data_IF_328637123881
#
_entry.id   IF_328637123881
#
_cell.length_a   1.000
_cell.length_b   1.000
_cell.length_c   1.000
_cell.angle_alpha   90.00
_cell.angle_beta   90.00
_cell.angle_gamma   90.00
#
_symmetry.space_group_name_H-M   'P 1'
#
loop_
_entity.id
_entity.type
_entity.pdbx_description
1 polymer ?
#
# COMPACT_ATOMS: atom_id res chain seq x y z
N UNK A 1 32.03 -13.00 -43.61
CA UNK A 1 31.99 -11.97 -42.68
C UNK A 1 30.52 -11.40 -42.46
N UNK A 2 29.18 -11.89 -42.92
CA UNK A 2 27.60 -11.51 -42.88
C UNK A 2 27.33 -11.92 -41.37
N UNK A 3 28.02 -13.41 -40.57
CA UNK A 3 27.96 -13.28 -39.13
C UNK A 3 28.45 -12.34 -38.18
N UNK A 4 29.85 -12.03 -38.42
CA UNK A 4 30.27 -10.96 -37.54
C UNK A 4 29.72 -10.00 -37.50
N UNK A 5 29.09 -9.25 -38.20
CA UNK A 5 28.45 -8.05 -38.37
C UNK A 5 27.17 -8.15 -37.35
N UNK A 6 26.79 -9.30 -37.91
CA UNK A 6 25.33 -9.47 -36.85
C UNK A 6 25.52 -9.24 -35.52
N UNK A 7 26.79 -9.96 -34.64
CA UNK A 7 27.35 -9.92 -33.34
C UNK A 7 28.02 -8.16 -32.59
N UNK A 8 28.53 -7.36 -33.74
CA UNK A 8 29.06 -6.22 -33.51
C UNK A 8 27.44 -5.02 -33.52
N UNK A 9 26.28 -5.55 -34.26
CA UNK A 9 25.10 -4.49 -34.11
C UNK A 9 23.92 -5.25 -32.92
N UNK A 10 24.31 -6.40 -32.27
CA UNK A 10 23.90 -7.11 -30.96
C UNK A 10 24.26 -6.57 -29.85
N UNK A 11 25.57 -6.41 -29.84
CA UNK A 11 26.52 -5.82 -28.81
C UNK A 11 26.28 -4.13 -28.75
N UNK A 12 25.73 -3.33 -29.71
CA UNK A 12 26.18 -2.08 -29.75
C UNK A 12 24.37 -1.77 -29.28
N UNK A 13 23.45 -2.38 -29.57
CA UNK A 13 22.26 -2.58 -29.42
C UNK A 13 21.81 -2.53 -27.79
N UNK A 14 23.00 -3.70 -27.24
CA UNK A 14 22.83 -3.94 -25.44
C UNK A 14 23.43 -2.95 -25.20
N UNK A 15 24.73 -2.34 -25.02
CA UNK A 15 24.93 -1.08 -24.67
C UNK A 15 24.22 -0.22 -25.30
N UNK A 16 23.55 0.39 -25.95
CA UNK A 16 22.68 1.34 -26.31
C UNK A 16 21.11 1.02 -25.15
N UNK A 17 21.10 -0.35 -25.20
CA UNK A 17 19.40 -0.53 -23.89
C UNK A 17 19.89 -0.22 -22.73
N UNK A 18 21.64 -0.46 -22.50
CA UNK A 18 21.58 -0.07 -21.03
C UNK A 18 22.57 1.50 -20.95
N UNK A 19 22.34 1.99 -21.31
CA UNK A 19 22.53 3.44 -21.23
C UNK A 19 21.73 4.47 -21.18
N UNK A 20 20.45 3.63 -22.06
CA UNK A 20 18.75 4.24 -21.91
C UNK A 20 18.41 4.03 -20.39
N UNK A 21 19.06 3.05 -19.54
CA UNK A 21 19.04 2.35 -18.50
C UNK A 21 19.28 3.69 -17.21
N UNK A 22 20.37 4.18 -17.41
CA UNK A 22 21.20 5.01 -16.31
C UNK A 22 21.57 6.48 -16.28
N UNK A 23 20.24 7.19 -17.12
CA UNK A 23 19.73 8.28 -16.34
C UNK A 23 18.59 9.10 -16.92
N UNK A 24 17.48 8.04 -15.56
CA UNK A 24 16.40 8.57 -15.37
C UNK A 24 16.90 9.66 -14.77
N UNK A 25 17.93 10.97 -15.22
CA UNK A 25 18.21 11.96 -14.52
C UNK A 25 16.62 13.03 -13.80
N UNK A 26 16.16 12.62 -12.71
CA UNK A 26 14.63 13.55 -12.61
C UNK A 26 14.96 14.79 -13.49
N UNK A 27 14.60 15.40 -14.46
CA UNK A 27 14.56 17.37 -14.52
C UNK A 27 13.38 17.28 -13.44
N UNK A 28 13.74 18.30 -12.75
CA UNK A 28 12.25 18.62 -12.21
C UNK A 28 11.43 19.69 -13.46
N UNK A 29 10.56 19.55 -13.78
CA UNK A 29 9.65 20.33 -14.69
C UNK A 29 9.29 21.61 -13.40
N UNK A 30 9.37 22.94 -14.48
CA UNK A 30 8.87 23.95 -13.87
C UNK A 30 7.71 23.92 -13.82
N UNK A 31 7.09 23.36 -12.70
CA UNK A 31 5.96 23.57 -12.32
C UNK A 31 5.83 25.45 -11.70
N UNK A 32 4.86 26.37 -12.16
CA UNK A 32 5.21 27.63 -11.81
C UNK A 32 5.82 27.78 -10.39
N UNK A 33 6.76 28.47 -10.12
CA UNK A 33 7.45 28.98 -8.61
C UNK A 33 6.21 28.96 -7.54
N UNK A 34 4.75 29.25 -8.04
CA UNK A 34 4.42 30.03 -6.81
C UNK A 34 3.32 28.87 -7.15
N UNK A 35 3.30 27.64 -7.39
CA UNK A 35 2.41 26.80 -7.08
C UNK A 35 2.32 26.34 -5.52
N UNK A 36 1.32 26.48 -4.65
CA UNK A 36 1.27 25.92 -3.09
C UNK A 36 1.52 24.66 -3.02
N UNK A 37 1.04 23.72 -4.14
CA UNK A 37 1.41 22.49 -4.01
C UNK A 37 2.52 22.27 -4.17
N UNK A 38 3.72 22.31 -4.46
CA UNK A 38 4.59 21.95 -5.35
C UNK A 38 5.53 21.26 -4.96
N UNK A 39 6.06 21.59 -3.84
CA UNK A 39 7.10 20.44 -2.90
C UNK A 39 6.77 19.16 -2.42
N UNK A 40 4.85 18.76 -2.33
CA UNK A 40 3.82 18.09 -2.19
C UNK A 40 4.12 17.14 -3.65
N UNK A 41 4.03 17.80 -4.60
CA UNK A 41 3.77 17.61 -6.44
C UNK A 41 4.88 16.49 -6.40
N UNK A 42 6.37 17.53 -5.98
CA UNK A 42 7.78 17.07 -6.35
C UNK A 42 8.37 15.54 -5.92
N UNK A 43 7.68 15.94 -4.33
CA UNK A 43 7.77 14.80 -4.07
C UNK A 43 6.78 13.27 -4.22
N UNK A 44 5.70 13.76 -5.02
CA UNK A 44 5.46 12.33 -5.44
C UNK A 44 5.96 11.54 -6.58
N UNK A 45 6.78 12.39 -7.41
CA UNK A 45 7.58 12.63 -8.47
C UNK A 45 8.57 11.31 -8.13
N UNK A 46 9.52 12.04 -7.08
CA UNK A 46 10.70 11.53 -6.59
C UNK A 46 10.45 10.00 -5.96
N UNK A 47 9.08 9.71 -5.47
CA UNK A 47 8.70 8.38 -4.80
C UNK A 47 8.35 7.61 -5.92
N UNK A 48 8.36 7.72 -7.37
CA UNK A 48 7.78 7.30 -8.14
C UNK A 48 6.30 6.60 -8.10
N UNK A 49 5.63 7.82 -7.50
CA UNK A 49 3.99 7.34 -6.75
C UNK A 49 3.36 8.07 -8.28
N UNK A 50 3.76 9.42 -8.85
CA UNK A 50 3.32 9.76 -9.92
C UNK A 50 4.46 9.52 -11.10
N UNK A 51 4.18 9.10 -12.23
CA UNK A 51 5.27 9.03 -13.04
C UNK A 51 5.39 9.45 -14.05
N UNK A 52 4.20 10.86 -14.79
CA UNK A 52 4.22 11.22 -16.09
C UNK A 52 4.99 12.10 -15.22
N UNK A 53 5.71 13.16 -16.28
CA UNK A 53 6.71 14.21 -15.68
C UNK A 53 6.10 15.58 -15.68
N UNK A 54 6.63 16.12 -14.79
CA UNK A 54 6.10 17.82 -13.84
C UNK A 54 5.60 18.50 -14.54
N UNK A 55 5.58 18.01 -15.64
CA UNK A 55 4.71 19.82 -16.78
C UNK A 55 3.48 19.30 -17.12
N UNK A 56 3.17 18.18 -16.90
CA UNK A 56 1.66 18.33 -17.28
C UNK A 56 0.94 17.71 -16.14
N UNK A 57 1.58 17.89 -15.09
CA UNK A 57 0.43 17.01 -13.43
C UNK A 57 -0.77 18.08 -13.48
N UNK A 58 -1.02 19.44 -14.01
CA UNK A 58 -2.31 20.21 -13.95
C UNK A 58 -2.67 20.22 -12.08
N UNK A 59 -2.25 20.96 -11.39
CA UNK A 59 -2.48 20.85 -10.39
C UNK A 59 -4.08 21.38 -10.10
N UNK A 60 -4.53 22.24 -10.50
CA UNK A 60 -6.36 22.50 -10.64
C UNK A 60 -6.79 21.79 -11.03
N UNK A 61 -6.77 20.71 -12.36
CA UNK A 61 -7.68 19.48 -12.25
C UNK A 61 -7.98 18.73 -11.59
N UNK A 62 -9.29 18.25 -11.50
CA UNK A 62 -9.49 17.12 -10.99
C UNK A 62 -9.32 16.13 -11.10
N UNK A 63 -9.32 15.62 -9.79
CA UNK A 63 -8.88 14.30 -9.71
C UNK A 63 -9.83 13.15 -10.12
N UNK A 64 -9.71 12.40 -10.76
CA UNK A 64 -10.69 10.65 -11.32
C UNK A 64 -10.22 10.09 -10.18
N UNK A 65 -11.61 9.40 -10.07
CA UNK A 65 -11.67 7.81 -9.14
C UNK A 65 -10.22 7.22 -9.57
N UNK A 66 -10.72 6.66 -10.94
CA UNK A 66 -9.27 5.82 -11.25
C UNK A 66 -7.73 6.24 -10.95
N UNK A 67 -7.35 7.46 -11.13
CA UNK A 67 -6.44 8.05 -11.08
C UNK A 67 -6.35 7.92 -9.51
N UNK A 68 -7.07 8.57 -8.52
CA UNK A 68 -6.99 8.77 -7.50
C UNK A 68 -6.67 7.40 -6.78
N UNK A 69 -7.63 6.45 -6.94
CA UNK A 69 -7.22 5.19 -6.53
C UNK A 69 -5.83 4.35 -7.32
N UNK A 70 -5.82 4.42 -8.12
CA UNK A 70 -4.05 3.75 -8.57
C UNK A 70 -3.12 4.63 -7.96
N UNK A 71 -3.09 5.83 -7.63
CA UNK A 71 -2.17 6.67 -7.00
C UNK A 71 -1.94 6.00 -5.12
N UNK A 72 -3.29 5.96 -4.70
CA UNK A 72 -3.41 5.36 -3.27
C UNK A 72 -2.37 4.13 -3.21
N UNK A 73 -2.67 3.11 -4.41
CA UNK A 73 -1.91 1.97 -4.43
C UNK A 73 -1.04 1.84 -4.60
N UNK A 74 0.10 2.38 -5.41
CA UNK A 74 1.42 3.01 -5.41
C UNK A 74 1.49 3.67 -4.21
N UNK A 75 1.24 4.61 -3.28
CA UNK A 75 1.66 4.85 -2.54
C UNK A 75 2.00 3.50 -1.25
N UNK A 76 0.63 3.19 -1.06
CA UNK A 76 1.16 1.73 -0.63
C UNK A 76 2.24 0.84 -0.59
N UNK A 77 2.16 0.90 -2.13
CA UNK A 77 3.34 -0.06 -2.48
C UNK A 77 4.85 0.46 -2.30
N UNK A 78 4.75 1.82 -1.94
CA UNK A 78 5.98 2.81 -1.76
C UNK A 78 6.30 2.56 -0.32
N UNK A 79 5.13 2.48 0.35
CA UNK A 79 5.34 2.95 2.08
C UNK A 79 5.88 0.77 2.24
N UNK A 80 4.73 -0.15 1.90
CA UNK A 80 4.99 -1.01 2.56
C UNK A 80 5.93 -2.12 1.93
N UNK A 81 5.72 -1.99 0.19
CA UNK A 81 6.26 -2.48 -0.87
C UNK A 81 4.90 -3.50 -1.10
N UNK A 82 5.20 -4.60 -2.08
CA UNK A 82 4.54 -5.34 -2.32
C UNK A 82 3.69 -6.42 -1.90
N UNK A 83 2.40 -6.07 -1.16
CA UNK A 83 1.55 -7.38 -0.60
C UNK A 83 0.47 -7.72 -0.67
N UNK A 84 0.33 -8.19 -1.95
CA UNK A 84 -0.80 -8.43 -3.23
C UNK A 84 -0.37 -8.35 -4.43
N UNK A 85 -1.22 -9.54 -5.12
CA UNK A 85 -1.55 -9.24 -7.00
C UNK A 85 -2.40 -8.60 -6.92
N UNK A 86 -3.42 -7.87 -5.66
CA UNK A 86 -4.73 -7.55 -6.11
C UNK A 86 -5.81 -9.02 -5.81
N UNK A 87 -6.82 -8.04 -5.93
CA UNK A 87 -8.09 -8.93 -5.14
C UNK A 87 -8.80 -9.21 -7.18
N UNK A 88 -8.75 -10.64 -7.62
CA UNK A 88 -8.97 -10.71 -8.71
C UNK A 88 -10.67 -10.67 -8.64
N UNK A 89 -11.11 -9.77 -8.68
CA UNK A 89 -12.76 -8.74 -8.79
C UNK A 89 -12.74 -8.85 -10.06
N UNK A 90 -14.20 -9.28 -10.64
CA UNK A 90 -15.16 -9.11 -11.62
C UNK A 90 -15.75 -8.09 -11.74
N UNK A 91 -15.42 -7.07 -10.55
CA UNK A 91 -16.29 -5.92 -10.38
C UNK A 91 -15.59 -4.39 -10.99
N UNK A 92 -14.71 -4.89 -11.19
CA UNK A 92 -13.82 -3.54 -11.57
C UNK A 92 -14.16 -3.30 -13.75
N UNK A 93 -14.53 -2.36 -13.73
CA UNK A 93 -14.88 -2.70 -15.45
C UNK A 93 -13.40 -2.69 -16.46
N UNK A 94 -13.51 -3.50 -16.87
CA UNK A 94 -12.01 -3.89 -17.76
C UNK A 94 -11.83 -2.64 -18.99
N UNK A 95 -12.59 -1.76 -18.69
CA UNK A 95 -12.26 -0.52 -20.39
C UNK A 95 -11.38 0.67 -19.14
N UNK A 96 -11.43 0.47 -17.69
CA UNK A 96 -11.01 0.92 -17.01
C UNK A 96 -8.99 1.67 -17.10
N UNK A 97 -8.91 2.49 -17.27
CA UNK A 97 -7.22 2.66 -17.86
C UNK A 97 -6.66 2.11 -16.39
N UNK A 98 -7.07 2.36 -15.32
CA UNK A 98 -6.04 1.99 -14.15
C UNK A 98 -6.49 0.49 -13.43
N UNK A 99 -7.51 -0.36 -13.99
CA UNK A 99 -8.30 -1.25 -13.13
C UNK A 99 -6.73 -2.06 -12.53
N UNK A 100 -6.12 -2.17 -12.67
CA UNK A 100 -5.08 -3.45 -12.27
C UNK A 100 -4.50 -2.86 -11.18
N UNK A 101 -4.00 -1.41 -11.26
CA UNK A 101 -3.98 -0.96 -9.92
C UNK A 101 -4.71 -0.64 -9.08
N UNK A 102 -6.33 -0.49 -9.41
CA UNK A 102 -7.25 -0.53 -8.33
C UNK A 102 -7.43 -1.95 -7.51
N UNK A 103 -7.42 -3.10 -8.60
CA UNK A 103 -7.69 -4.58 -7.96
C UNK A 103 -6.25 -4.53 -7.00
N UNK A 104 -4.77 -3.95 -7.37
CA UNK A 104 -4.02 -3.84 -6.40
C UNK A 104 -4.03 -3.33 -5.39
N UNK A 105 -4.72 -1.91 -5.27
CA UNK A 105 -5.19 -1.43 -4.04
C UNK A 105 -6.17 -2.31 -3.07
N UNK A 106 -7.46 -2.74 -3.73
CA UNK A 106 -8.43 -3.45 -3.09
C UNK A 106 -7.48 -4.85 -2.30
N UNK A 107 -6.47 -5.46 -3.07
CA UNK A 107 -5.98 -6.79 -2.38
C UNK A 107 -4.67 -5.83 -1.42
N UNK A 108 -4.36 -5.02 -1.13
CA UNK A 108 -3.64 -4.53 -0.59
C UNK A 108 -4.07 -4.15 0.52
N UNK A 109 -5.52 -3.64 0.60
CA UNK A 109 -6.10 -3.34 1.64
C UNK A 109 -6.65 -4.84 2.31
N UNK A 110 -7.13 -5.72 1.93
CA UNK A 110 -7.32 -6.98 2.39
C UNK A 110 -6.34 -7.41 2.95
N UNK A 111 -4.99 -7.49 2.53
CA UNK A 111 -3.73 -8.02 2.64
C UNK A 111 -3.53 -7.28 4.53
N UNK A 112 -3.20 -5.46 4.49
CA UNK A 112 -3.12 -5.22 5.49
C UNK A 112 -4.18 -5.43 6.73
N UNK A 113 -5.31 -5.70 6.68
CA UNK A 113 -6.26 -6.14 7.47
C UNK A 113 -6.31 -7.82 7.91
N UNK A 114 -5.51 -9.04 7.12
CA UNK A 114 -5.05 -10.03 7.30
C UNK A 114 -3.82 -9.44 8.13
N UNK A 115 -3.07 -8.95 7.75
CA UNK A 115 -1.86 -8.90 8.70
C UNK A 115 -1.86 -8.55 10.46
N UNK A 116 -2.97 -7.61 10.57
CA UNK A 116 -3.31 -7.21 11.19
C UNK A 116 -4.39 -8.12 12.40
N UNK A 117 -5.30 -8.67 11.84
CA UNK A 117 -5.72 -9.66 12.06
C UNK A 117 -5.27 -11.23 12.60
N UNK A 118 -4.19 -11.08 12.10
CA UNK A 118 -3.23 -12.23 12.24
C UNK A 118 -4.36 -13.59 11.84
N UNK A 119 -5.06 -13.00 10.56
CA UNK A 119 -5.51 -14.40 9.93
C UNK A 119 -6.26 -13.85 8.35
N UNK A 120 -6.52 -15.24 7.91
CA UNK A 120 -7.45 -14.71 6.32
C UNK A 120 -8.93 -13.99 7.29
N UNK A 121 -9.00 -12.85 6.50
CA UNK A 121 -10.26 -11.97 7.37
C UNK A 121 -11.61 -12.46 6.05
N UNK A 122 -12.90 -12.84 6.42
CA UNK A 122 -14.08 -12.46 5.60
C UNK A 122 -14.25 -11.27 5.27
N UNK A 123 -13.50 -10.07 6.14
CA UNK A 123 -14.50 -8.78 5.47
C UNK A 123 -13.96 -8.11 4.89
N UNK A 124 -12.95 -8.90 3.67
CA UNK A 124 -12.80 -8.29 2.15
C UNK A 124 -13.23 -6.24 2.35
N UNK A 125 -12.80 -5.39 3.21
CA UNK A 125 -12.51 -4.39 3.19
C UNK A 125 -11.95 -3.75 1.87
N UNK A 126 -11.11 -4.51 1.55
CA UNK A 126 -11.07 -3.70 -0.11
C UNK A 126 -12.35 -3.98 -1.11
N UNK A 127 -12.68 -4.85 -1.36
CA UNK A 127 -14.20 -5.16 -2.35
C UNK A 127 -14.95 -4.24 -1.76
N UNK A 128 -15.19 -4.04 -0.36
CA UNK A 128 -16.04 -3.30 0.32
C UNK A 128 -15.90 -1.43 -0.21
N UNK A 129 -14.79 -1.05 -0.22
CA UNK A 129 -14.29 0.12 -0.28
C UNK A 129 -15.09 0.51 -2.23
N UNK A 130 -14.68 -0.74 -2.96
CA UNK A 130 -15.10 -0.66 -4.44
C UNK A 130 -16.69 -0.61 -4.26
N UNK A 131 -17.41 -1.26 -3.75
CA UNK A 131 -19.02 -1.47 -3.49
C UNK A 131 -19.71 0.52 -2.93
N UNK A 132 -18.56 0.81 -2.33
CA UNK A 132 -19.34 2.18 -2.10
C UNK A 132 -19.19 2.86 -3.01
N UNK A 133 -17.87 2.88 -3.65
CA UNK A 133 -17.94 3.71 -4.70
C UNK A 133 -19.00 3.66 -5.72
N UNK A 134 -19.14 1.91 -5.85
CA UNK A 134 -20.34 1.60 -6.88
C UNK A 134 -21.95 2.10 -6.39
N UNK A 135 -21.65 2.04 -4.76
CA UNK A 135 -23.06 2.82 -4.49
C UNK A 135 -23.44 4.54 -4.76
N UNK A 136 -22.04 5.11 -4.33
CA UNK A 136 -22.24 6.58 -5.01
C UNK A 136 -22.59 6.36 -6.57
N UNK A 137 -22.10 5.53 -7.48
CA UNK A 137 -22.52 6.06 -8.72
C UNK A 137 -23.91 5.80 -8.86
N UNK A 138 -24.68 4.86 -8.27
CA UNK A 138 -25.79 5.10 -8.02
C UNK A 138 -26.70 5.87 -7.73
N UNK A 139 -25.98 7.24 -6.80
CA UNK A 139 -26.63 8.20 -6.32
C UNK A 139 -26.78 7.83 -4.75
N UNK A 140 -27.02 6.40 -4.65
CA UNK A 140 -26.89 5.72 -3.23
C UNK A 140 -25.91 6.11 -1.88
N UNK A 141 -26.36 6.28 -0.17
CA UNK A 141 -25.31 6.43 0.67
C UNK A 141 -24.69 5.20 0.51
N UNK A 142 -23.19 6.11 1.09
CA UNK A 142 -21.87 4.73 1.22
C UNK A 142 -22.26 3.89 2.21
N UNK A 143 -23.24 3.16 2.32
CA UNK A 143 -23.01 3.06 3.44
C UNK A 143 -23.65 1.05 3.52
N UNK A 144 -23.86 0.04 4.51
CA UNK A 144 -24.67 -1.16 4.36
C UNK A 144 -26.01 -0.85 3.54
N UNK A 145 -26.40 -1.78 2.64
CA UNK A 145 -28.02 -1.55 2.27
C UNK A 145 -28.41 -2.83 3.03
N UNK A 146 -29.99 -2.21 3.09
CA UNK A 146 -30.73 -3.40 4.27
C UNK A 146 -30.86 -4.99 3.23
N UNK A 147 -30.52 -4.58 2.02
CA UNK A 147 -30.27 -6.02 0.88
C UNK A 147 -29.01 -5.76 0.03
N UNK A 148 -28.08 -6.58 0.32
CA UNK A 148 -27.11 -6.06 -0.59
C UNK A 148 -27.20 -7.31 -1.89
N UNK A 149 -26.95 -6.45 -2.73
CA UNK A 149 -26.74 -7.24 -4.27
C UNK A 149 -25.51 -7.91 -4.55
N UNK A 150 -25.28 -8.68 -5.03
CA UNK A 150 -24.10 -9.64 -5.39
C UNK A 150 -24.20 -9.40 -6.59
N UNK A 151 -24.44 -8.60 -7.32
CA UNK A 151 -24.94 -8.65 -8.96
C UNK A 151 -24.37 -6.77 -8.97
N UNK A 152 -23.08 -6.60 -9.12
CA UNK A 152 -22.59 -5.35 -8.98
C UNK A 152 -21.26 -4.80 -9.63
N UNK A 153 -20.98 -4.03 -10.74
CA UNK A 153 -20.30 -3.79 -10.81
C UNK A 153 -19.16 -2.36 -10.52
N UNK A 154 -18.31 -1.81 -10.74
CA UNK A 154 -18.00 -0.16 -11.03
C UNK A 154 -17.72 0.11 -12.44
N UNK A 155 -18.26 0.88 -13.02
CA UNK A 155 -18.48 1.25 -14.37
C UNK A 155 -16.70 1.92 -14.53
N UNK A 156 -16.43 2.09 -15.71
CA UNK A 156 -15.29 2.71 -16.57
C UNK A 156 -15.40 4.05 -16.19
N UNK A 157 -16.94 4.48 -17.09
CA UNK A 157 -17.79 5.71 -16.96
C UNK A 157 -17.39 6.26 -15.77
N UNK A 158 -18.07 5.90 -14.36
CA UNK A 158 -18.37 6.31 -13.19
C UNK A 158 -16.54 6.87 -12.48
N UNK A 159 -15.44 5.28 -12.83
CA UNK A 159 -14.37 5.99 -12.16
C UNK A 159 -13.68 7.22 -13.32
N UNK A 160 -14.17 7.51 -14.51
CA UNK A 160 -13.10 8.50 -14.83
C UNK A 160 -14.12 10.15 -14.64
N UNK A 161 -14.98 9.87 -13.57
CA UNK A 161 -15.55 10.83 -12.94
C UNK A 161 -14.66 11.53 -11.77
N UNK A 162 -14.55 12.99 -11.28
CA UNK A 162 -13.81 13.39 -10.26
C UNK A 162 -14.17 13.08 -9.18
N UNK A 163 -13.56 12.60 -8.01
CA UNK A 163 -13.45 12.21 -6.62
C UNK A 163 -13.64 13.20 -5.89
N UNK A 164 -14.79 13.06 -4.81
CA UNK A 164 -14.92 13.74 -3.78
C UNK A 164 -14.13 13.89 -2.78
N UNK A 165 -14.93 14.52 -2.29
CA UNK A 165 -13.82 14.21 -0.52
C UNK A 165 -14.37 13.47 0.25
N UNK A 166 -15.94 13.43 0.16
CA UNK A 166 -16.69 11.94 0.98
C UNK A 166 -16.31 10.86 0.49
N UNK A 167 -16.19 10.41 -0.70
CA UNK A 167 -15.07 9.30 -1.61
C UNK A 167 -14.09 9.29 -1.18
N UNK A 168 -12.90 9.91 -1.24
CA UNK A 168 -11.76 9.77 -0.36
C UNK A 168 -11.57 9.49 0.92
N UNK A 169 -11.89 10.50 1.61
CA UNK A 169 -12.17 9.98 3.12
C UNK A 169 -12.69 8.64 3.26
N UNK A 170 -13.66 7.90 2.68
CA UNK A 170 -13.84 6.51 2.18
C UNK A 170 -12.98 5.83 2.14
N UNK A 171 -11.83 6.23 1.19
CA UNK A 171 -10.79 4.91 0.54
C UNK A 171 -10.15 5.39 1.69
N UNK A 172 -9.48 6.46 2.38
CA UNK A 172 -8.48 6.73 3.24
C UNK A 172 -9.02 6.11 4.59
N UNK A 173 -10.11 6.15 4.92
CA UNK A 173 -10.51 5.48 6.19
C UNK A 173 -10.20 3.63 6.46
N UNK A 174 -10.23 2.93 5.05
CA UNK A 174 -9.62 1.82 4.76
C UNK A 174 -8.66 1.38 4.58
N UNK A 175 -8.07 2.25 3.95
CA UNK A 175 -6.24 2.30 4.22
C UNK A 175 -5.84 2.29 5.20
N UNK A 176 -6.04 3.30 6.28
CA UNK A 176 -6.10 3.48 7.64
C UNK A 176 -7.00 2.73 9.03
N UNK A 177 -7.60 2.38 8.80
CA UNK A 177 -8.17 0.94 9.40
C UNK A 177 -7.62 0.17 10.63
N UNK A 178 -6.51 -0.54 10.01
CA UNK A 178 -5.23 -0.60 11.32
C UNK A 178 -5.05 0.21 12.24
N UNK A 179 -4.91 1.31 11.74
CA UNK A 179 -4.13 2.73 12.82
C UNK A 179 -5.55 3.00 13.21
N UNK A 180 -6.35 3.16 12.81
CA UNK A 180 -7.59 3.69 13.77
C UNK A 180 -8.04 2.28 14.80
N UNK A 181 -7.98 1.21 14.52
CA UNK A 181 -8.40 0.70 15.03
C UNK A 181 -7.29 0.63 16.49
N UNK A 182 -6.04 0.44 16.24
CA UNK A 182 -4.79 0.65 17.12
C UNK A 182 -5.16 1.60 18.32
N UNK A 183 -5.32 2.35 17.28
CA UNK A 183 -5.54 3.80 18.34
C UNK A 183 -6.81 3.96 19.06
N UNK A 184 -7.70 2.90 18.95
CA UNK A 184 -8.94 3.09 19.31
C UNK A 184 -8.98 2.06 20.61
N UNK A 185 -7.92 1.25 20.53
CA UNK A 185 -7.43 -0.02 21.63
C UNK A 185 -9.32 -0.53 21.80
N UNK A 186 -9.70 -0.75 21.03
CA UNK A 186 -10.82 -1.92 20.65
C UNK A 186 -10.97 -2.93 21.09
N UNK A 187 -11.46 -3.45 22.39
CA UNK A 187 -11.74 -5.11 22.86
C UNK A 187 -12.32 -5.74 21.35
N UNK A 188 -13.18 -5.19 20.38
CA UNK A 188 -13.93 -5.92 19.62
C UNK A 188 -13.04 -6.11 18.32
N UNK A 189 -12.05 -5.30 18.55
CA UNK A 189 -11.30 -5.03 17.16
C UNK A 189 -11.65 -4.40 15.68
N UNK A 190 -11.17 -4.66 14.77
CA UNK A 190 -11.30 -4.12 13.38
C UNK A 190 -12.30 -4.36 12.35
N UNK A 191 -13.43 -5.56 13.36
CA UNK A 191 -14.44 -5.73 12.78
C UNK A 191 -15.64 -5.03 12.97
N UNK A 192 -15.37 -4.50 14.06
CA UNK A 192 -16.75 -3.40 14.76
C UNK A 192 -15.95 -1.98 14.49
N UNK A 193 -15.09 -1.82 14.11
CA UNK A 193 -14.78 -0.78 13.08
C UNK A 193 -15.31 -0.71 12.13
N UNK A 194 -15.39 -1.83 11.07
CA UNK A 194 -15.93 -1.26 9.96
C UNK A 194 -17.53 -1.57 10.02
N UNK A 195 -18.15 -2.39 11.25
CA UNK A 195 -19.60 -2.39 10.92
C UNK A 195 -20.23 -1.30 11.70
N UNK A 196 -19.27 -0.19 12.46
CA UNK A 196 -19.50 1.13 12.93
C UNK A 196 -19.36 2.54 11.45
N UNK A 197 -18.66 1.78 10.74
CA UNK A 197 -18.26 2.55 9.60
C UNK A 197 -19.38 2.78 8.62
N UNK A 198 -19.86 1.39 8.17
CA UNK A 198 -20.69 0.51 7.13
C UNK A 198 -21.78 1.18 8.22
N UNK A 199 -22.18 1.14 8.83
CA UNK A 199 -23.75 1.36 9.31
C UNK A 199 -23.92 2.95 10.35
N UNK A 200 -23.13 3.84 10.09
CA UNK A 200 -22.83 5.20 10.18
C UNK A 200 -23.48 4.96 11.59
N UNK A 201 -22.70 4.11 12.79
CA UNK A 201 -22.68 4.25 14.12
C UNK A 201 -21.42 4.89 15.11
N UNK A 202 -21.91 6.02 14.99
CA UNK A 202 -20.80 6.94 16.11
C UNK A 202 -21.02 8.64 16.14
N UNK A 203 -20.05 8.98 16.40
CA UNK A 203 -20.16 10.68 16.39
C UNK A 203 -20.03 11.55 15.33
N UNK A 204 -20.69 11.73 14.21
CA UNK A 204 -19.88 12.48 13.03
C UNK A 204 -19.38 13.98 13.70
N UNK A 205 -18.33 14.65 13.56
CA UNK A 205 -17.46 15.66 14.24
C UNK A 205 -17.37 16.60 12.98
N UNK A 206 -18.03 16.65 11.88
CA UNK A 206 -18.87 17.88 10.99
C UNK A 206 -20.20 17.77 11.26
N UNK A 207 -20.75 19.05 10.84
CA UNK A 207 -21.84 19.47 10.96
C UNK A 207 -22.56 18.76 9.35
N UNK A 208 -21.79 18.86 7.88
CA UNK A 208 -22.49 18.97 6.88
C UNK A 208 -22.50 17.87 5.80
N UNK A 209 -22.42 16.80 6.91
CA UNK A 209 -22.03 15.40 6.42
C UNK A 209 -22.72 14.15 7.88
N UNK A 210 -23.43 13.08 6.93
CA UNK A 210 -23.76 12.05 8.58
C UNK A 210 -22.80 10.78 7.94
N UNK A 211 -21.72 10.57 7.49
CA UNK A 211 -20.76 9.62 6.96
C UNK A 211 -19.83 9.81 8.53
N UNK A 212 -19.55 8.64 8.65
CA UNK A 212 -18.32 8.29 9.93
C UNK A 212 -16.83 8.56 9.27
N UNK A 213 -16.95 7.84 7.63
CA UNK A 213 -15.44 8.09 6.76
C UNK A 213 -14.50 9.47 6.95
N UNK A 214 -15.14 11.01 7.22
CA UNK A 214 -14.19 11.67 7.31
C UNK A 214 -14.04 12.45 8.76
N UNK A 215 -15.17 11.87 9.67
CA UNK A 215 -14.57 12.14 11.06
C UNK A 215 -13.72 11.18 12.14
N UNK A 216 -13.89 9.78 11.34
CA UNK A 216 -12.58 9.06 12.52
C UNK A 216 -10.94 9.18 11.54
N UNK A 217 -10.86 10.02 10.03
CA UNK A 217 -9.90 10.64 10.07
C UNK A 217 -9.53 11.82 10.58
N UNK A 218 -10.09 12.53 11.56
CA UNK A 218 -9.90 14.14 12.00
C UNK A 218 -8.97 14.08 12.93
N UNK A 219 -8.69 12.96 13.61
CA UNK A 219 -7.01 13.39 14.42
C UNK A 219 -6.10 12.62 13.57
N UNK A 220 -5.77 12.13 12.43
CA UNK A 220 -4.67 11.82 11.72
C UNK A 220 -4.36 13.04 10.70
N UNK A 221 -5.26 14.46 10.94
CA UNK A 221 -4.95 15.97 9.90
C UNK A 221 -4.59 15.22 8.44
N UNK A 222 -5.22 14.60 8.03
CA UNK A 222 -5.21 14.06 6.57
C UNK A 222 -5.80 15.22 6.10
N UNK A 223 -7.26 15.76 6.22
CA UNK A 223 -7.85 16.62 5.92
C UNK A 223 -7.57 17.56 6.66
N UNK A 224 -7.37 19.14 6.34
CA UNK A 224 -7.97 20.15 7.03
C UNK A 224 -9.45 20.63 6.72
N UNK A 225 -10.17 20.55 7.56
CA UNK A 225 -11.73 20.77 7.99
C UNK A 225 -11.66 21.26 8.98
N UNK A 226 -12.56 22.55 9.73
CA UNK A 226 -12.62 22.58 10.94
C UNK A 226 -14.14 22.20 11.25
N UNK A 227 -15.10 22.85 11.17
CA UNK A 227 -16.44 22.74 11.39
C UNK A 227 -17.53 21.63 10.47
N UNK A 228 -17.24 22.24 9.09
CA UNK A 228 -17.86 21.47 7.37
C UNK A 228 -16.33 21.03 7.16
N UNK A 229 -16.96 19.76 6.41
CA UNK A 229 -15.93 18.76 5.56
C UNK A 229 -16.32 19.22 4.45
N UNK A 230 -17.06 19.48 3.68
CA UNK A 230 -17.13 19.82 2.49
C UNK A 230 -17.62 18.47 1.46
N UNK A 231 -18.76 17.09 1.80
CA UNK A 231 -18.30 16.38 1.31
C UNK A 231 -18.51 15.53 -0.46
N UNK A 232 -19.53 16.62 -0.98
CA UNK A 232 -19.48 16.97 -2.22
C UNK A 232 -18.44 17.82 -2.57
N UNK A 233 -17.60 17.97 -2.16
CA UNK A 233 -16.90 19.10 -3.33
C UNK A 233 -16.04 17.80 -3.99
N UNK A 234 -15.44 18.32 -5.23
CA UNK A 234 -14.11 17.53 -6.13
C UNK A 234 -12.96 17.78 -5.63
N UNK A 235 -12.11 17.23 -5.55
CA UNK A 235 -11.06 16.60 -4.99
C UNK A 235 -10.02 17.45 -6.69
N UNK A 236 -8.81 18.12 -6.23
CA UNK A 236 -7.90 18.84 -7.36
C UNK A 236 -7.07 18.01 -6.91
N UNK A 237 -5.82 17.72 -8.50
CA UNK A 237 -4.56 16.93 -7.96
C UNK A 237 -3.96 17.38 -7.10
N UNK A 238 -3.68 18.77 -7.00
CA UNK A 238 -3.04 19.69 -5.66
C UNK A 238 -2.85 19.08 -4.46
N UNK A 239 -4.71 19.36 -4.39
CA UNK A 239 -4.91 19.23 -3.40
C UNK A 239 -5.07 17.49 -3.01
N UNK A 240 -5.06 16.60 -3.78
CA UNK A 240 -4.63 15.44 -3.67
C UNK A 240 -3.63 15.48 -3.33
N UNK A 241 -2.40 15.68 -3.84
CA UNK A 241 -1.00 15.32 -3.98
C UNK A 241 -0.61 15.79 -2.28
N UNK A 242 -1.29 16.89 -1.57
CA UNK A 242 -1.16 17.41 0.03
C UNK A 242 -1.47 15.77 0.51
N UNK A 243 -2.38 15.43 0.17
CA UNK A 243 -3.31 14.12 0.85
C UNK A 243 -2.62 13.04 1.03
N UNK A 244 -1.75 13.05 -0.32
CA UNK A 244 -1.03 12.01 -0.45
C UNK A 244 0.04 11.98 0.42
N UNK A 245 1.11 13.18 0.71
CA UNK A 245 2.39 13.26 1.11
C UNK A 245 1.57 13.38 2.81
N UNK A 246 0.73 13.52 2.98
CA UNK A 246 0.74 13.49 4.89
C UNK A 246 0.03 11.83 5.11
N UNK A 247 -0.62 11.27 3.89
CA UNK A 247 -0.93 10.08 4.39
C UNK A 247 0.82 8.82 4.18
N UNK A 248 1.49 9.36 3.88
CA UNK A 248 2.68 9.07 3.69
C UNK A 248 3.49 9.18 4.93
N UNK A 249 3.53 10.37 5.20
CA UNK A 249 4.23 10.62 6.50
C UNK A 249 3.85 10.31 7.55
N UNK A 250 2.06 10.33 7.74
CA UNK A 250 1.65 9.13 8.47
C UNK A 250 2.07 7.71 8.76
N UNK A 251 2.57 7.37 7.49
CA UNK A 251 2.21 5.65 7.36
C UNK A 251 3.74 5.39 7.39
N UNK A 252 4.53 6.52 7.22
CA UNK A 252 6.20 5.84 7.41
C UNK A 252 6.71 6.30 8.80
N UNK A 253 5.81 7.43 9.24
CA UNK A 253 6.51 7.44 10.53
C UNK A 253 6.21 6.36 11.75
N UNK A 254 5.40 5.45 11.39
CA UNK A 254 4.75 4.32 12.15
C UNK A 254 5.70 3.19 11.80
N UNK A 255 6.30 3.02 10.71
CA UNK A 255 7.03 1.59 10.03
C UNK A 255 8.62 1.97 9.72
N UNK A 256 8.69 2.64 9.72
CA UNK A 256 10.09 3.30 9.82
C UNK A 256 11.03 2.99 11.12
N UNK A 257 10.31 3.16 12.25
CA UNK A 257 10.70 2.55 13.44
C UNK A 257 10.26 1.42 14.09
N UNK A 258 10.90 0.42 13.66
CA UNK A 258 10.84 -0.97 14.32
C UNK A 258 10.88 -0.89 16.09
N UNK A 259 9.86 -0.35 17.09
CA UNK A 259 10.14 0.26 18.20
C UNK A 259 9.28 0.34 19.31
N UNK A 260 9.52 0.54 20.23
CA UNK A 260 7.90 0.29 21.54
C UNK A 260 8.46 -1.68 22.30
N UNK A 261 7.57 -1.34 22.74
CA UNK A 261 7.78 -3.25 23.22
C UNK A 261 7.47 -4.53 21.94
N UNK A 262 7.96 -5.14 22.86
CA UNK A 262 8.09 -6.75 22.01
C UNK A 262 6.86 -7.25 21.17
N UNK A 263 5.61 -6.78 21.58
CA UNK A 263 4.73 -7.11 20.67
C UNK A 263 4.51 -6.10 19.26
N UNK A 264 4.99 -5.18 19.85
CA UNK A 264 4.65 -3.71 18.71
C UNK A 264 5.40 -4.24 17.43
N UNK A 265 7.25 -4.48 17.79
CA UNK A 265 7.72 -4.57 17.27
C UNK A 265 8.03 -6.00 16.20
N UNK A 266 7.09 -7.10 16.45
CA UNK A 266 6.84 -8.27 16.06
C UNK A 266 5.31 -7.81 15.56
N UNK A 267 4.32 -6.66 15.64
CA UNK A 267 3.51 -6.98 14.36
C UNK A 267 3.99 -5.84 13.07
N UNK A 268 4.99 -4.91 13.58
CA UNK A 268 5.23 -3.90 12.71
C UNK A 268 6.73 -5.13 11.52
N UNK A 269 7.13 -6.04 12.24
CA UNK A 269 7.94 -7.37 11.14
C UNK A 269 7.16 -7.86 10.44
N UNK A 270 5.97 -8.23 10.99
CA UNK A 270 5.22 -9.19 10.68
C UNK A 270 4.28 -8.63 9.14
N UNK A 271 4.22 -7.44 9.36
CA UNK A 271 4.20 -6.72 7.58
C UNK A 271 5.49 -6.70 6.73
N UNK A 272 6.52 -6.52 6.99
CA UNK A 272 7.91 -6.38 6.48
C UNK A 272 7.66 -8.23 6.26
N UNK A 273 7.74 -8.84 6.70
CA UNK A 273 7.87 -10.35 6.53
C UNK A 273 7.20 -10.84 5.45
N UNK A 274 5.77 -10.45 5.39
CA UNK A 274 4.47 -10.47 4.55
C UNK A 274 4.99 -9.86 2.98
N UNK A 275 5.50 -8.34 3.33
CA UNK A 275 6.03 -8.23 1.86
C UNK A 275 7.50 -9.03 1.51
N UNK A 276 8.11 -9.30 1.87
CA UNK A 276 9.56 -10.05 1.28
C UNK A 276 9.14 -10.97 1.05
N UNK A 277 8.07 -11.89 1.59
CA UNK A 277 7.48 -13.21 1.42
C UNK A 277 6.67 -13.25 -0.11
N UNK A 278 6.08 -11.84 -0.15
CA UNK A 278 5.16 -11.89 -1.67
C UNK A 278 6.34 -11.54 -2.71
N UNK A 279 7.39 -10.81 -2.47
CA UNK A 279 8.25 -10.32 -3.03
C UNK A 279 9.06 -11.49 -3.53
N UNK A 280 9.19 -12.77 -2.77
CA UNK A 280 10.06 -13.66 -2.89
C UNK A 280 9.01 -14.86 -3.84
N UNK A 281 8.21 -14.55 -3.23
CA UNK A 281 6.62 -15.49 -4.32
C UNK A 281 6.84 -15.43 -5.86
N UNK A 282 6.93 -14.03 -5.74
CA UNK A 282 6.60 -13.58 -7.50
C UNK A 282 7.85 -13.64 -8.31
N UNK A 283 9.05 -13.67 -7.34
CA UNK A 283 9.87 -13.83 -8.17
C UNK A 283 10.56 -12.27 -8.88
N UNK A 284 10.36 -11.39 -8.19
CA UNK A 284 10.56 -9.97 -8.54
C UNK A 284 11.93 -9.99 -8.13
N UNK A 285 12.66 -10.00 -8.69
CA UNK A 285 14.38 -9.79 -8.35
C UNK A 285 14.41 -8.07 -7.27
N UNK A 286 13.75 -7.17 -8.17
CA UNK A 286 14.40 -5.94 -7.82
C UNK A 286 13.35 -5.96 -6.25
N UNK A 287 12.23 -6.09 -6.27
CA UNK A 287 11.86 -5.95 -5.16
C UNK A 287 12.45 -7.07 -3.67
N UNK A 288 12.97 -7.93 -4.05
CA UNK A 288 13.95 -8.71 -3.29
C UNK A 288 14.68 -7.83 -3.27
N UNK A 289 15.61 -7.32 -3.97
CA UNK A 289 16.55 -6.28 -3.14
C UNK A 289 16.16 -5.03 -1.99
N UNK A 290 14.99 -5.01 -2.07
CA UNK A 290 14.55 -3.85 -1.14
C UNK A 290 14.74 -4.64 0.60
N UNK A 291 14.06 -5.84 0.89
CA UNK A 291 13.70 -6.40 1.12
C UNK A 291 15.33 -7.56 2.13
N UNK A 292 15.93 -7.85 1.27
CA UNK A 292 17.37 -9.30 1.70
C UNK A 292 18.12 -8.70 0.72
N UNK A 293 19.18 -9.01 1.94
CA UNK A 293 20.45 -8.62 1.39
C UNK A 293 21.22 -9.57 0.31
N UNK A 294 22.00 -9.20 -0.09
CA UNK A 294 22.64 -10.18 -1.49
C UNK A 294 22.94 -11.69 -1.20
N UNK A 295 23.38 -11.77 -0.02
CA UNK A 295 23.66 -12.73 0.90
C UNK A 295 21.83 -13.75 1.00
N UNK A 296 21.22 -13.19 1.76
CA UNK A 296 20.04 -13.71 2.00
C UNK A 296 19.36 -14.33 0.70
N UNK A 297 19.52 -13.48 -0.47
CA UNK A 297 19.19 -14.00 -1.79
C UNK A 297 19.69 -15.34 -2.12
N UNK A 298 21.17 -15.47 -1.54
CA UNK A 298 21.81 -16.45 -2.14
C UNK A 298 21.31 -17.82 -1.39
N UNK A 299 20.61 -17.42 -0.09
CA UNK A 299 20.26 -18.40 0.41
C UNK A 299 18.85 -18.94 -0.08
N UNK A 300 17.96 -17.90 -0.45
CA UNK A 300 16.69 -17.95 -0.73
C UNK A 300 16.39 -19.50 -2.03
N UNK A 301 17.18 -19.03 -3.12
CA UNK A 301 17.90 -19.63 -4.20
C UNK A 301 17.94 -21.42 -3.71
N UNK A 302 18.38 -22.01 -2.44
CA UNK A 302 18.69 -23.42 -2.23
C UNK A 302 17.39 -23.85 -1.22
N UNK A 303 16.94 -22.84 -0.69
CA UNK A 303 14.87 -23.52 0.10
C UNK A 303 13.95 -23.40 -1.13
N UNK A 304 14.02 -22.82 -2.19
CA UNK A 304 12.92 -23.54 -3.05
C UNK A 304 12.50 -25.07 -3.59
N UNK A 305 11.08 -24.80 -3.55
CA UNK A 305 9.50 -23.68 -3.22
C UNK A 305 9.56 -23.82 -1.88
N UNK A 306 9.53 -23.14 -0.97
CA UNK A 306 9.23 -23.43 0.56
C UNK A 306 8.66 -21.69 1.08
N UNK A 307 7.05 -21.35 2.06
CA UNK A 307 6.08 -20.37 1.83
C UNK A 307 7.43 -19.41 3.18
N UNK A 308 8.41 -18.57 2.78
CA UNK A 308 9.30 -17.61 3.39
C UNK A 308 8.61 -17.00 5.01
N UNK A 309 7.23 -16.92 4.61
CA UNK A 309 6.63 -16.64 5.90
C UNK A 309 5.22 -16.60 6.05
N UNK A 310 4.45 -16.63 6.91
CA UNK A 310 3.00 -16.58 7.12
C UNK A 310 2.61 -15.27 7.95
N UNK A 311 1.89 -14.28 7.92
CA UNK A 311 1.58 -13.66 8.79
C UNK A 311 0.58 -13.86 10.09
N UNK A 312 -0.02 -15.04 10.01
CA UNK A 312 -0.99 -15.70 10.84
C UNK A 312 0.20 -16.46 11.68
N UNK A 313 1.04 -17.17 11.70
CA UNK A 313 1.87 -17.56 12.47
C UNK A 313 2.68 -17.01 13.50
N UNK A 314 3.02 -17.69 14.36
CA UNK A 314 4.14 -16.62 15.59
C UNK A 314 5.57 -16.03 15.51
N UNK A 315 5.47 -15.42 15.60
CA UNK A 315 6.52 -14.23 15.16
C UNK A 315 6.85 -14.02 17.15
N UNK A 316 8.20 -14.29 17.49
CA UNK A 316 8.89 -13.70 18.80
C UNK A 316 10.03 -12.82 18.36
N UNK A 317 9.90 -11.96 18.72
CA UNK A 317 11.12 -10.61 18.53
C UNK A 317 12.19 -11.31 19.78
N UNK A 318 13.81 -11.69 19.50
CA UNK A 318 14.53 -12.02 20.35
C UNK A 318 16.03 -10.39 20.88
N UNK A 319 17.00 -10.99 20.55
CA UNK A 319 17.45 -9.69 20.60
C UNK A 319 17.24 -8.55 19.88
N UNK A 320 17.39 -7.18 20.26
CA UNK A 320 17.37 -6.22 19.84
C UNK A 320 18.54 -4.80 20.19
N UNK A 321 19.03 -4.73 19.07
CA UNK A 321 19.99 -3.67 18.91
C UNK A 321 19.50 -2.60 18.20
N UNK A 322 20.63 -1.34 17.93
CA UNK A 322 20.42 -0.40 17.45
C UNK A 322 20.50 -0.41 15.68
N UNK A 323 21.04 -1.70 15.55
CA UNK A 323 21.69 -2.02 14.18
C UNK A 323 21.66 -3.23 13.63
N UNK A 324 20.99 -4.12 14.75
CA UNK A 324 20.37 -5.64 14.17
C UNK A 324 18.88 -6.19 15.37
N UNK A 325 18.80 -7.16 14.67
CA UNK A 325 17.07 -7.14 15.04
C UNK A 325 16.83 -9.13 15.08
N UNK A 326 17.16 -10.22 16.07
CA UNK A 326 17.11 -11.43 15.81
C UNK A 326 15.34 -11.71 15.94
N UNK A 327 14.67 -12.58 15.35
CA UNK A 327 13.65 -13.16 15.61
C UNK A 327 13.56 -14.23 15.16
N UNK A 328 12.36 -15.21 15.77
CA UNK A 328 12.14 -16.32 15.40
C UNK A 328 10.69 -16.89 15.02
N UNK A 329 10.29 -17.30 13.68
CA UNK A 329 9.01 -16.91 13.42
C UNK A 329 8.71 -19.09 13.37
N UNK A 330 7.61 -18.89 13.86
CA UNK A 330 6.61 -20.73 13.67
C UNK A 330 5.45 -20.57 12.83
N UNK A 331 5.56 -21.40 12.25
CA UNK A 331 4.69 -21.36 10.79
C UNK A 331 4.33 -22.71 10.70
N UNK A 332 2.75 -23.40 9.83
CA UNK A 332 2.35 -24.37 9.45
C UNK A 332 2.23 -24.20 7.72
N UNK A 333 2.61 -24.76 7.53
CA UNK A 333 2.26 -25.19 5.70
C UNK A 333 1.77 -26.73 5.70
N UNK A 334 0.32 -26.64 4.98
CA UNK A 334 0.30 -27.98 4.11
C UNK A 334 1.46 -28.81 3.43
N UNK A 335 2.07 -28.17 2.73
CA UNK A 335 3.43 -28.82 2.05
C UNK A 335 4.52 -29.31 3.01
N UNK A 336 4.65 -28.58 4.01
CA UNK A 336 5.50 -28.97 4.94
C UNK A 336 5.54 -29.28 6.54
N UNK A 337 4.53 -28.96 6.66
CA UNK A 337 4.33 -29.21 7.90
C UNK A 337 4.36 -28.08 9.02
N UNK A 338 4.95 -28.52 10.53
CA UNK A 338 5.43 -27.28 10.89
C UNK A 338 6.98 -26.80 11.07
N UNK A 339 7.25 -25.89 10.79
CA UNK A 339 8.64 -25.21 10.85
C UNK A 339 8.80 -23.92 11.14
N UNK A 340 10.38 -23.81 11.48
CA UNK A 340 10.34 -22.69 12.15
C UNK A 340 11.56 -21.93 11.03
N UNK A 341 11.45 -20.71 11.44
CA UNK A 341 12.45 -19.91 10.69
C UNK A 341 13.24 -18.90 11.45
N UNK A 342 14.35 -18.92 11.91
CA UNK A 342 15.23 -17.55 12.98
C UNK A 342 15.80 -16.43 11.48
N UNK A 343 15.55 -15.34 12.29
CA UNK A 343 15.34 -14.23 10.83
C UNK A 343 16.87 -13.67 11.92
N UNK A 344 17.42 -12.87 10.53
CA UNK A 344 18.31 -11.78 11.23
C UNK A 344 17.93 -10.68 10.39
N UNK A 345 16.99 -9.38 10.98
CA UNK A 345 17.35 -8.15 9.86
C UNK A 345 18.41 -7.08 10.95
N UNK A 346 18.60 -6.44 10.02
CA UNK A 346 20.08 -5.25 9.96
C UNK A 346 19.57 -3.47 8.94
N UNK A 347 20.11 -2.74 9.68
CA UNK A 347 19.70 -1.61 9.05
C UNK A 347 20.84 -1.31 7.79
N UNK A 348 20.33 -1.42 6.23
CA UNK A 348 21.27 -1.68 5.25
C UNK A 348 21.94 -0.10 5.36
N UNK A 349 23.13 -0.17 4.46
CA UNK A 349 24.23 0.72 4.78
C UNK A 349 23.25 2.09 3.77
N UNK A 350 23.01 1.94 2.80
CA UNK A 350 21.70 3.00 2.36
C UNK A 350 19.96 2.64 2.89
N UNK A 351 19.91 3.75 3.41
CA UNK A 351 18.11 3.55 3.76
C UNK A 351 17.34 3.68 2.62
N UNK A 352 17.82 4.72 1.67
CA UNK A 352 16.90 4.45 0.50
C UNK A 352 16.12 2.86 0.00
N UNK A 353 17.19 1.76 -0.08
CA UNK A 353 17.09 0.51 -0.29
C UNK A 353 15.65 -0.31 0.35
N UNK A 354 15.55 0.09 2.03
CA UNK A 354 14.82 -0.79 2.58
C UNK A 354 13.25 0.18 2.74
N UNK A 355 12.19 -0.51 2.45
CA UNK A 355 10.76 0.68 3.18
C UNK A 355 10.50 0.82 4.60
N UNK A 356 11.09 -0.19 5.36
CA UNK A 356 10.87 -0.13 6.69
C UNK A 356 12.24 0.10 7.68
N UNK A 357 13.65 0.46 6.86
CA UNK A 357 14.48 1.01 7.47
C UNK A 357 15.53 -0.20 7.81
N UNK A 358 14.90 -1.63 7.43
CA UNK A 358 15.66 -2.83 7.60
C UNK A 358 15.05 -4.15 6.63
N UNK A 359 16.92 -5.05 6.61
CA UNK A 359 16.59 -6.20 5.55
C UNK A 359 16.56 -7.17 6.46
N UNK A 360 16.53 -8.07 6.06
CA UNK A 360 17.01 -9.56 6.48
C UNK A 360 17.93 -9.70 5.57
N UNK A 361 19.40 -9.98 6.51
CA UNK A 361 20.40 -10.27 6.05
C UNK A 361 20.71 -11.95 6.46
N UNK A 362 19.46 -12.46 6.93
CA UNK A 362 20.25 -14.13 6.89
C UNK A 362 19.56 -14.50 7.64
N UNK A 363 18.78 -16.02 7.42
CA UNK A 363 17.87 -16.68 8.05
C UNK A 363 18.29 -18.25 7.92
N UNK A 364 18.05 -19.11 9.07
CA UNK A 364 17.78 -20.27 9.40
C UNK A 364 16.69 -21.35 9.45
N UNK A 365 16.50 -22.10 7.91
CA UNK A 365 15.07 -22.57 8.27
C UNK A 365 15.27 -23.92 9.09
N UNK A 366 14.28 -24.39 9.85
CA UNK A 366 14.10 -25.88 10.88
C UNK A 366 12.97 -26.30 10.69
N UNK A 367 13.34 -27.61 10.05
CA UNK A 367 11.68 -28.59 10.13
C UNK A 367 11.72 -29.23 10.95
N UNK A 368 10.41 -28.82 11.63
CA UNK A 368 10.47 -29.29 13.17
C UNK A 368 9.03 -31.06 13.04
#
# INVERSE_FOLDING_TARGET
MRKQRNKVWMIVLLVLTLLTSLSKGVQAAKLPNENWAKEYIEFLFRTDIVSDPTWLYQPDRLITKEEGLALVGRLLKVVYGPLSEGAYTNRTDYRAVYKQEIDQLAGQIDMLVNIEQKKTSKLQPGEKMLYYLHLSAMGQPMKQPLRYNSDWWLSAAHLQQSMTREELSMVLSHVLAPQIDRAANRSTGIEQLYDDLYNWKGNNLYRDTVTLFPSVLKSYKIFQADADFQPKQAVTRGQYAVVLKRLYDLLTGEHQRIAGGVAEQADQINVLLSAASYAYQRGDRQQLTKFFSDKAISQLEKIRPMPFHQYYGELTVGETSASEISLSGFYRSSQMGNYQIDYRLVKPAEQAKAPYGWIIDSFNYIQR
#
